data_IF_311852363503
#
_entry.id   IF_311852363503
#
_cell.length_a   1.000
_cell.length_b   1.000
_cell.length_c   1.000
_cell.angle_alpha   90.00
_cell.angle_beta   90.00
_cell.angle_gamma   90.00
#
_symmetry.space_group_name_H-M   'P 1'
#
loop_
_entity.id
_entity.type
_entity.pdbx_description
1 polymer ?
#
# COMPACT_ATOMS: atom_id res chain seq x y z
N UNK A 1 17.32 -19.36 -15.40
CA UNK A 1 15.87 -19.85 -14.24
C UNK A 1 16.70 -19.51 -13.04
N UNK A 2 17.93 -19.70 -12.60
CA UNK A 2 18.53 -19.02 -11.19
C UNK A 2 17.65 -17.31 -11.07
N UNK A 3 18.17 -16.59 -12.45
CA UNK A 3 17.80 -15.06 -12.07
C UNK A 3 15.90 -15.17 -11.60
N UNK A 4 15.16 -15.82 -12.24
CA UNK A 4 13.65 -16.43 -12.04
C UNK A 4 13.50 -16.33 -10.37
N UNK A 5 14.21 -17.44 -10.27
CA UNK A 5 14.09 -18.30 -9.06
C UNK A 5 14.61 -16.95 -7.45
N UNK A 6 15.89 -16.14 -8.20
CA UNK A 6 16.28 -14.84 -6.78
C UNK A 6 15.13 -13.88 -6.99
N UNK A 7 14.53 -13.44 -8.29
CA UNK A 7 13.44 -12.41 -8.33
C UNK A 7 12.58 -13.07 -6.84
N UNK A 8 12.23 -14.44 -7.36
CA UNK A 8 10.94 -14.67 -6.44
C UNK A 8 11.44 -14.69 -5.14
N UNK A 9 12.71 -15.02 -4.68
CA UNK A 9 12.90 -15.01 -3.31
C UNK A 9 12.85 -13.25 -2.78
N UNK A 10 12.95 -12.40 -3.57
CA UNK A 10 13.27 -11.42 -3.57
C UNK A 10 11.75 -10.41 -3.34
N UNK A 11 11.06 -10.72 -4.08
CA UNK A 11 9.19 -10.65 -3.95
C UNK A 11 8.48 -10.42 -3.01
N UNK A 12 9.00 -12.18 -2.36
CA UNK A 12 8.48 -13.06 -0.96
C UNK A 12 9.03 -11.48 0.16
N UNK A 13 10.06 -11.63 0.29
CA UNK A 13 11.30 -11.27 1.05
C UNK A 13 10.49 -9.63 1.68
N UNK A 14 10.51 -9.08 0.28
CA UNK A 14 9.55 -7.82 0.09
C UNK A 14 8.47 -7.51 0.41
N UNK A 15 7.65 -8.41 0.25
CA UNK A 15 5.89 -8.94 0.33
C UNK A 15 5.71 -8.78 1.55
N UNK A 16 6.63 -9.68 2.59
CA UNK A 16 6.68 -10.18 3.78
C UNK A 16 6.90 -8.46 5.03
N UNK A 17 7.78 -8.51 4.43
CA UNK A 17 8.80 -6.85 5.33
C UNK A 17 7.74 -5.92 5.08
N UNK A 18 6.83 -5.34 3.49
CA UNK A 18 5.77 -4.80 4.00
C UNK A 18 4.53 -4.90 4.87
N UNK A 19 4.20 -6.25 4.94
CA UNK A 19 2.58 -6.70 5.42
C UNK A 19 3.26 -6.89 6.85
N UNK A 20 4.46 -7.04 7.26
CA UNK A 20 4.59 -7.07 8.66
C UNK A 20 5.36 -6.27 9.40
N UNK A 21 5.57 -5.20 8.88
CA UNK A 21 5.79 -3.78 9.84
C UNK A 21 4.98 -3.39 10.66
N UNK A 22 5.24 -2.98 11.85
CA UNK A 22 4.52 -2.35 12.95
C UNK A 22 3.99 -1.31 12.18
N UNK A 23 4.57 -0.40 11.55
CA UNK A 23 3.63 0.94 10.93
C UNK A 23 3.02 0.77 10.15
N UNK A 24 1.88 1.45 9.65
CA UNK A 24 1.06 1.62 9.11
C UNK A 24 1.82 1.99 7.44
N UNK A 25 1.56 1.09 6.30
CA UNK A 25 2.19 1.51 5.02
C UNK A 25 0.76 1.68 3.79
N UNK A 26 0.95 3.04 3.09
CA UNK A 26 -0.39 2.61 2.27
C UNK A 26 1.23 3.51 0.84
N UNK A 27 0.54 2.67 -0.06
CA UNK A 27 1.00 2.53 -1.47
C UNK A 27 -0.20 3.11 -2.57
N UNK A 28 0.32 4.03 -3.25
CA UNK A 28 -0.44 4.85 -4.11
C UNK A 28 0.19 5.09 -5.70
N UNK A 29 -0.69 4.65 -7.05
CA UNK A 29 -0.27 4.86 -8.03
C UNK A 29 0.32 6.70 -8.51
N UNK A 30 0.83 6.88 -9.61
CA UNK A 30 1.00 8.22 -9.85
C UNK A 30 -0.08 9.25 -9.86
N UNK A 31 -1.48 9.08 -9.75
CA UNK A 31 -2.72 9.50 -10.01
C UNK A 31 -3.19 9.73 -8.38
N UNK A 32 -2.75 9.00 -7.52
CA UNK A 32 -3.38 9.11 -5.84
C UNK A 32 -4.12 7.92 -5.97
N UNK A 33 -4.38 6.60 -6.85
CA UNK A 33 -5.13 5.74 -6.62
C UNK A 33 -4.30 4.77 -5.74
N UNK A 34 -4.89 4.21 -4.58
CA UNK A 34 -4.27 3.34 -3.69
C UNK A 34 -4.33 2.19 -4.37
N UNK A 35 -2.64 1.35 -4.50
CA UNK A 35 -3.47 -0.05 -4.78
C UNK A 35 -2.49 -0.76 -4.06
N UNK A 36 -1.98 -0.75 -2.94
CA UNK A 36 -1.66 -1.59 -2.04
C UNK A 36 -1.58 -1.17 -0.45
N UNK A 37 -1.94 -1.51 0.65
CA UNK A 37 -2.09 -1.11 2.22
C UNK A 37 -1.49 -2.33 2.55
N UNK A 38 -0.85 -2.40 4.26
CA UNK A 38 -0.24 -3.20 4.67
C UNK A 38 -1.38 -3.71 5.78
N UNK A 39 -0.85 -5.21 6.59
CA UNK A 39 -1.66 -4.81 7.84
C UNK A 39 -1.98 -4.40 8.53
N UNK A 40 -0.62 -3.47 9.34
CA UNK A 40 -1.12 -2.45 10.47
C UNK A 40 -1.87 -1.29 10.12
N UNK A 41 -1.76 -1.19 8.66
CA UNK A 41 -2.59 0.38 8.31
C UNK A 41 -4.18 -0.58 8.48
N UNK A 42 -4.63 -1.51 7.43
CA UNK A 42 -5.70 -2.06 7.66
C UNK A 42 -6.43 -2.67 9.28
N UNK A 43 -5.58 -2.67 9.94
CA UNK A 43 -6.29 -2.69 11.16
C UNK A 43 -6.29 -1.71 11.98
N UNK A 44 -5.33 -0.30 12.04
CA UNK A 44 -5.51 1.20 12.34
C UNK A 44 -7.19 1.47 11.80
N UNK A 45 -7.65 1.20 10.34
CA UNK A 45 -8.97 1.74 9.88
C UNK A 45 -9.86 1.14 10.47
N UNK A 46 -9.65 -0.53 11.06
CA UNK A 46 -10.62 -1.02 11.43
C UNK A 46 -11.20 -1.91 9.85
N UNK A 47 -10.45 -1.90 8.97
CA UNK A 47 -10.74 -2.81 7.54
C UNK A 47 -10.21 -4.14 7.55
N UNK A 48 -10.78 -5.19 7.08
CA UNK A 48 -11.03 -6.27 6.99
C UNK A 48 -10.44 -7.58 5.64
N UNK A 49 -10.42 -6.70 4.64
CA UNK A 49 -9.88 -6.97 3.62
C UNK A 49 -9.42 -5.67 2.67
N UNK A 50 -8.59 -5.53 1.85
CA UNK A 50 -7.40 -4.59 1.24
C UNK A 50 -8.55 -4.38 0.04
N UNK A 51 -9.22 -5.26 -0.45
CA UNK A 51 -10.00 -4.50 -1.58
C UNK A 51 -11.21 -3.56 -1.19
N UNK A 52 -11.60 -3.61 0.11
CA UNK A 52 -12.91 -2.54 0.21
C UNK A 52 -12.07 -1.22 0.30
N UNK A 53 -10.86 -1.12 0.16
CA UNK A 53 -9.92 0.51 0.01
C UNK A 53 -9.08 0.61 -0.68
N UNK A 54 -8.46 -0.76 -1.85
CA UNK A 54 -7.88 -0.63 -3.08
C UNK A 54 -8.79 0.67 -3.86
N UNK A 55 -7.83 1.41 -4.51
CA UNK A 55 -8.55 2.39 -5.55
C UNK A 55 -9.08 3.37 -5.06
N UNK A 56 -9.07 3.65 -3.99
CA UNK A 56 -9.55 5.37 -2.88
C UNK A 56 -8.56 6.21 -3.68
N UNK A 57 -8.64 7.45 -3.86
CA UNK A 57 -7.83 7.85 -4.26
C UNK A 57 -7.72 8.89 -3.24
N UNK A 58 -5.98 9.40 -3.11
CA UNK A 58 -4.99 10.05 -1.73
C UNK A 58 -5.70 11.30 -1.87
N UNK A 59 -6.01 11.84 -2.83
CA UNK A 59 -6.89 13.69 -2.93
C UNK A 59 -8.15 13.96 -2.55
N UNK A 60 -9.04 12.11 -2.46
CA UNK A 60 -10.42 12.63 -2.26
C UNK A 60 -10.51 12.77 -0.98
N UNK A 61 -9.34 12.52 0.09
CA UNK A 61 -9.74 12.88 1.73
C UNK A 61 -9.48 14.33 1.49
N UNK A 62 -10.68 14.93 2.01
CA UNK A 62 -10.78 16.32 2.46
C UNK A 62 -10.00 16.98 2.79
N UNK A 63 -8.35 16.94 3.61
CA UNK A 63 -7.72 16.93 4.50
C UNK A 63 -6.41 17.84 4.14
N UNK A 64 -5.95 17.12 2.41
CA UNK A 64 -5.12 17.62 1.68
C UNK A 64 -5.21 19.24 1.29
N UNK A 65 -4.00 19.71 1.22
CA UNK A 65 -3.92 21.11 0.72
C UNK A 65 -4.52 21.44 -0.80
N UNK A 66 -4.77 22.57 -1.40
CA UNK A 66 -4.54 22.51 -2.82
C UNK A 66 -2.85 22.41 -3.43
N UNK A 67 -2.61 23.11 -2.65
CA UNK A 67 -0.86 22.56 -2.96
C UNK A 67 -0.25 21.33 -3.26
N UNK A 68 -0.63 20.12 -2.31
CA UNK A 68 -0.11 19.03 -2.42
C UNK A 68 -1.15 18.12 -3.43
N UNK A 69 -1.97 18.50 -4.62
CA UNK A 69 -2.71 18.27 -5.58
C UNK A 69 -2.73 18.62 -6.53
N UNK A 70 -1.30 19.10 -6.85
CA UNK A 70 -0.80 19.73 -8.33
C UNK A 70 0.59 19.00 -8.54
#
# INVERSE_FOLDING_TARGET
MEQTLENGIADNLLHNIFNDLSVGLELYDKDGLMIDVNYSRLRSMGIKDKKDILGYNLFNYTSFSDEIKE
#
